data_IF_189547226504
#
_entry.id   IF_189547226504
#
_cell.length_a   1.000
_cell.length_b   1.000
_cell.length_c   1.000
_cell.angle_alpha   90.00
_cell.angle_beta   90.00
_cell.angle_gamma   90.00
#
_symmetry.space_group_name_H-M   'P 1'
#
loop_
_entity.id
_entity.type
_entity.pdbx_description
1 polymer ?
#
# COMPACT_ATOMS: atom_id res chain seq x y z
N UNK A 1 11.23 5.38 -15.13
CA UNK A 1 9.83 6.23 -13.91
C UNK A 1 9.91 4.79 -12.66
N UNK A 2 10.40 5.00 -11.64
CA UNK A 2 10.34 3.54 -10.83
C UNK A 2 8.66 4.42 -9.93
N UNK A 3 8.20 3.16 -9.31
CA UNK A 3 7.19 2.97 -8.65
C UNK A 3 7.75 3.23 -7.31
N UNK A 4 6.98 3.80 -6.48
CA UNK A 4 7.54 4.44 -5.40
C UNK A 4 7.04 3.53 -4.23
N UNK A 5 7.72 3.43 -3.51
CA UNK A 5 7.28 2.74 -2.02
C UNK A 5 6.71 3.34 -0.93
N UNK A 6 6.04 3.16 -0.29
CA UNK A 6 5.44 3.79 0.99
C UNK A 6 5.53 3.23 2.37
N UNK A 7 6.03 3.65 3.05
CA UNK A 7 5.95 3.17 4.35
C UNK A 7 5.33 3.48 5.38
N UNK A 8 4.81 2.73 6.12
CA UNK A 8 3.33 3.31 7.13
C UNK A 8 4.27 3.61 7.99
N UNK A 9 4.13 4.77 8.96
CA UNK A 9 4.98 5.48 10.14
C UNK A 9 4.70 4.80 11.38
N UNK A 10 3.55 4.05 11.20
CA UNK A 10 3.03 3.08 12.50
C UNK A 10 3.89 2.22 12.89
N UNK A 11 3.92 1.11 11.54
CA UNK A 11 4.40 -0.21 11.87
C UNK A 11 5.74 -0.35 10.94
N UNK A 12 6.27 0.69 10.52
CA UNK A 12 7.12 0.55 9.13
C UNK A 12 7.07 -0.26 8.36
N UNK A 13 5.52 -1.36 8.03
CA UNK A 13 5.06 -1.76 6.47
C UNK A 13 5.71 -1.13 5.76
N UNK A 14 5.80 -1.46 4.81
CA UNK A 14 5.96 -1.16 3.03
C UNK A 14 5.12 -1.34 2.33
N UNK A 15 4.34 -0.73 1.68
CA UNK A 15 3.66 -0.67 0.58
C UNK A 15 4.43 -0.62 -0.99
N UNK A 16 4.81 -1.60 -1.86
CA UNK A 16 5.21 -0.86 -3.39
C UNK A 16 4.24 -1.12 -4.03
N UNK A 17 4.05 0.05 -4.68
CA UNK A 17 3.11 0.62 -5.89
C UNK A 17 3.06 -0.59 -7.14
N UNK A 18 4.40 -1.40 -7.18
CA UNK A 18 4.44 -2.04 -7.87
C UNK A 18 3.89 -3.62 -7.68
N UNK A 19 3.97 -3.97 -6.89
CA UNK A 19 3.51 -5.40 -6.55
C UNK A 19 1.91 -5.17 -5.95
N UNK A 20 1.65 -3.75 -5.47
CA UNK A 20 0.41 -3.75 -4.93
C UNK A 20 0.41 -4.37 -3.64
N UNK A 21 -1.46 -4.59 -3.10
CA UNK A 21 -1.60 -5.58 -2.24
C UNK A 21 -2.78 -6.11 -2.37
N UNK A 22 -2.43 -7.85 -3.55
CA UNK A 22 -3.18 -8.51 -3.59
C UNK A 22 -3.75 -8.94 -2.54
N UNK A 23 -3.30 -9.22 -1.15
CA UNK A 23 -4.09 -9.90 -0.49
C UNK A 23 -5.04 -8.97 0.10
N UNK A 24 -5.12 -7.49 -0.19
CA UNK A 24 -6.04 -6.78 0.39
C UNK A 24 -7.15 -6.60 -0.61
N UNK A 25 -6.87 -7.07 -1.49
CA UNK A 25 -7.24 -6.38 -3.54
C UNK A 25 -6.79 -5.56 -4.01
N UNK A 26 -5.46 -5.03 -3.58
CA UNK A 26 -4.93 -4.01 -4.32
C UNK A 26 -4.26 -4.37 -5.35
N UNK A 27 -4.55 -4.66 -6.68
CA UNK A 27 -3.44 -4.90 -7.70
C UNK A 27 -2.48 -4.52 -8.23
N UNK A 28 -1.12 -5.25 -8.21
CA UNK A 28 0.26 -4.87 -8.75
C UNK A 28 -0.20 -3.61 -9.54
N UNK A 29 0.84 -2.59 -9.88
CA UNK A 29 1.16 -1.59 -10.07
C UNK A 29 0.46 -0.51 -10.15
N UNK A 30 -0.37 -0.56 -9.02
CA UNK A 30 -1.42 0.21 -8.19
C UNK A 30 -0.68 1.68 -7.07
N UNK A 31 -0.79 2.70 -8.04
CA UNK A 31 -0.24 3.97 -6.98
C UNK A 31 -0.87 4.19 -5.98
N UNK A 32 -0.22 4.56 -5.11
CA UNK A 32 -0.97 4.82 -3.30
C UNK A 32 -2.10 6.09 -3.64
N UNK A 33 -1.94 6.37 -4.42
CA UNK A 33 -3.33 7.64 -5.09
C UNK A 33 -4.46 6.95 -5.63
N UNK A 34 -4.40 5.67 -6.04
CA UNK A 34 -5.35 4.63 -6.50
C UNK A 34 -5.63 3.92 -5.55
N UNK A 35 -4.84 4.37 -4.29
CA UNK A 35 -5.37 2.82 -3.20
C UNK A 35 -6.85 3.64 -1.87
N UNK A 36 -7.96 2.70 -2.04
CA UNK A 36 -9.18 3.19 -1.49
C UNK A 36 -8.39 4.20 -0.09
N UNK A 37 -9.29 4.87 0.08
CA UNK A 37 -9.48 5.86 1.50
C UNK A 37 -9.62 4.27 2.61
N UNK A 38 -10.48 4.09 2.51
CA UNK A 38 -10.41 2.60 3.37
C UNK A 38 -9.86 1.65 3.58
N UNK A 39 -8.77 1.36 2.59
CA UNK A 39 -7.26 0.93 2.81
C UNK A 39 -7.19 1.07 3.75
N UNK A 40 -6.36 -0.22 5.16
CA UNK A 40 -5.86 0.02 5.92
C UNK A 40 -4.68 -0.50 6.17
N UNK A 41 -3.42 -0.60 6.40
CA UNK A 41 -1.90 -1.14 6.40
C UNK A 41 -2.72 -2.79 7.29
N UNK A 42 -1.97 -3.85 6.58
CA UNK A 42 -2.48 -4.97 7.38
C UNK A 42 -1.76 -5.28 8.08
N UNK A 43 -0.58 -5.18 8.53
CA UNK A 43 0.15 -4.97 9.53
C UNK A 43 -0.34 -4.84 10.90
N UNK A 44 -0.84 -2.98 10.82
CA UNK A 44 -1.35 -2.62 12.49
C UNK A 44 -2.52 -2.29 12.35
N UNK A 45 -3.34 -2.07 10.64
CA UNK A 45 -4.67 -1.57 10.51
C UNK A 45 -4.67 0.26 10.80
N UNK A 46 -3.31 1.21 10.79
CA UNK A 46 -3.31 2.18 10.59
C UNK A 46 -3.57 2.60 8.99
N UNK A 47 -4.94 3.94 9.18
CA UNK A 47 -5.38 4.23 7.73
C UNK A 47 -4.47 5.09 7.18
#
# INVERSE_FOLDING_TARGET
MGFKKLRCIVCGWVYDEYLGSPKDGIEPMTKWKDVPEDWVCPDCGAT
#
